data_IF_201436155978
#
_entry.id   IF_201436155978
#
_cell.length_a   1.000
_cell.length_b   1.000
_cell.length_c   1.000
_cell.angle_alpha   90.00
_cell.angle_beta   90.00
_cell.angle_gamma   90.00
#
_symmetry.space_group_name_H-M   'P 1'
#
loop_
_entity.id
_entity.type
_entity.pdbx_description
1 polymer ?
#
# COMPACT_ATOMS: atom_id res chain seq x y z
N UNK A 1 3.27 9.30 -3.47
CA UNK A 1 3.43 8.04 -3.11
C UNK A 1 2.57 6.79 -2.79
N UNK A 2 3.00 5.54 -3.19
CA UNK A 2 2.16 4.81 -3.30
C UNK A 2 2.17 4.02 -2.05
N UNK A 3 1.55 3.12 -0.96
CA UNK A 3 2.10 2.05 -0.09
C UNK A 3 1.05 1.42 0.29
N UNK A 4 1.52 0.12 0.09
CA UNK A 4 0.70 -1.40 -0.11
C UNK A 4 0.85 -1.95 1.39
N UNK A 5 -0.64 -2.29 1.90
CA UNK A 5 -0.48 -3.36 3.42
C UNK A 5 -2.33 -3.85 2.79
N UNK A 6 -2.94 -4.49 4.00
CA UNK A 6 -4.20 -4.79 3.95
C UNK A 6 -5.09 -4.37 4.89
N UNK A 7 -4.70 -2.72 5.72
CA UNK A 7 -5.65 -2.03 5.76
C UNK A 7 -5.11 -0.46 6.49
N UNK A 8 -5.85 -0.05 7.27
CA UNK A 8 -4.92 0.82 8.10
C UNK A 8 -4.08 0.95 9.49
N UNK A 9 -4.03 -0.56 10.04
CA UNK A 9 -3.60 -0.97 11.46
C UNK A 9 -2.48 -0.81 11.60
N UNK A 10 -2.05 -0.09 12.86
CA UNK A 10 -0.24 0.06 12.94
C UNK A 10 0.29 -1.13 13.09
N UNK A 11 1.44 -1.08 12.57
CA UNK A 11 2.34 -1.61 13.24
C UNK A 11 3.19 -2.05 14.47
N UNK A 12 4.36 -2.68 14.90
CA UNK A 12 4.67 -3.08 16.37
C UNK A 12 4.37 -2.17 17.05
N UNK A 13 4.79 -0.75 16.68
CA UNK A 13 4.78 -0.06 17.88
C UNK A 13 3.22 0.62 17.93
N UNK A 14 2.68 -0.27 17.42
CA UNK A 14 0.53 0.22 18.02
C UNK A 14 0.31 2.07 17.66
N UNK A 15 1.26 2.56 17.15
CA UNK A 15 0.76 4.39 16.41
C UNK A 15 0.32 4.65 15.16
N UNK A 16 -0.78 5.05 14.49
CA UNK A 16 -0.91 5.57 13.71
C UNK A 16 0.27 6.20 12.26
N UNK A 17 0.00 5.86 11.43
CA UNK A 17 1.44 6.61 10.46
C UNK A 17 0.82 7.94 9.98
N UNK A 18 1.07 8.86 9.94
CA UNK A 18 0.31 10.11 10.05
C UNK A 18 0.63 10.48 7.85
N UNK A 19 1.62 9.38 7.55
CA UNK A 19 1.98 9.36 6.31
C UNK A 19 0.71 8.74 4.97
N UNK A 20 0.19 8.16 5.89
CA UNK A 20 -0.44 7.75 5.19
C UNK A 20 -2.00 8.22 4.78
N UNK A 21 -1.86 9.70 5.52
CA UNK A 21 -3.14 10.35 5.02
C UNK A 21 -2.85 12.05 4.65
N UNK A 22 -1.59 11.77 4.27
CA UNK A 22 -0.45 13.33 3.63
C UNK A 22 -1.24 13.11 2.46
N UNK A 23 -1.37 14.27 1.62
CA UNK A 23 -1.06 14.50 0.44
C UNK A 23 -0.54 14.00 -0.43
N UNK A 24 -0.72 13.58 -1.51
CA UNK A 24 0.22 12.72 -2.58
C UNK A 24 0.47 11.74 -2.16
N UNK A 25 0.44 10.70 -1.28
CA UNK A 25 -0.04 9.51 -0.29
C UNK A 25 -1.24 8.68 -1.41
N UNK A 26 -1.03 7.43 -1.83
CA UNK A 26 -2.07 6.33 -2.29
C UNK A 26 -1.64 5.29 -1.30
N UNK A 27 -2.92 5.01 -0.80
CA UNK A 27 -2.79 3.43 -0.25
C UNK A 27 -3.42 2.11 -0.90
N UNK A 28 -3.07 1.38 -1.13
CA UNK A 28 -3.48 0.40 -2.27
C UNK A 28 -3.59 -0.94 -1.37
N UNK A 29 -4.61 -1.16 -0.69
CA UNK A 29 -4.85 -2.00 -0.26
C UNK A 29 -5.07 -3.55 -0.63
N UNK A 30 -4.36 -4.94 0.11
CA UNK A 30 -4.03 -5.62 -0.28
C UNK A 30 -2.73 -6.89 -0.06
N UNK A 31 -2.91 -7.71 0.05
CA UNK A 31 -1.54 -8.63 0.36
C UNK A 31 -0.47 -8.74 -0.47
N UNK A 32 0.34 -8.25 0.10
CA UNK A 32 2.03 -7.47 0.07
C UNK A 32 2.60 -8.29 -1.20
N UNK A 33 2.80 -9.68 -1.38
CA UNK A 33 3.16 -10.49 -2.58
C UNK A 33 2.14 -10.31 -3.97
N UNK A 34 0.59 -10.33 -3.68
CA UNK A 34 0.17 -10.55 -4.85
C UNK A 34 -0.30 -8.85 -5.36
N UNK A 35 -0.65 -7.99 -4.59
CA UNK A 35 -0.46 -6.84 -4.94
C UNK A 35 0.27 -6.02 -5.72
N UNK A 36 2.09 -6.43 -5.49
CA UNK A 36 2.89 -6.82 -5.99
C UNK A 36 3.32 -6.79 -7.62
N UNK A 37 2.71 -8.30 -7.39
CA UNK A 37 2.16 -9.25 -9.18
C UNK A 37 1.43 -8.72 -9.51
N UNK A 38 0.39 -8.19 -9.27
CA UNK A 38 -0.95 -7.85 -10.33
C UNK A 38 -0.38 -6.44 -10.86
N UNK A 39 0.32 -5.33 -10.11
CA UNK A 39 1.04 -4.40 -10.67
C UNK A 39 1.69 -4.59 -11.67
N UNK A 40 2.54 -5.78 -11.12
CA UNK A 40 3.98 -6.09 -12.69
C UNK A 40 3.09 -6.80 -13.73
N UNK A 41 1.80 -7.48 -13.54
CA UNK A 41 1.41 -7.54 -14.42
C UNK A 41 0.41 -6.63 -15.51
N UNK A 42 -0.40 -5.84 -14.40
CA UNK A 42 -0.53 -4.48 -15.45
C UNK A 42 0.08 -3.44 -16.41
N UNK A 43 1.47 -3.60 -15.84
CA UNK A 43 2.75 -2.69 -16.37
C UNK A 43 2.94 -3.38 -17.49
N UNK A 44 3.10 -4.52 -18.02
CA UNK A 44 3.37 -5.68 -18.67
C UNK A 44 2.08 -5.82 -20.20
N UNK A 45 1.25 -5.32 -19.57
CA UNK A 45 -0.18 -5.52 -20.50
C UNK A 45 -0.14 -3.90 -21.23
N UNK A 46 0.39 -2.88 -20.84
CA UNK A 46 0.00 -1.38 -20.46
C UNK A 46 0.56 -1.49 -22.56
#
# INVERSE_FOLDING_TARGET
MVVIKRSLSPGFAGIPNPLFAADGTLMLFGEGKTAVLDVVAALRNA
#
